data_IF_284303844433
#
_entry.id   IF_284303844433
#
_cell.length_a   1.000
_cell.length_b   1.000
_cell.length_c   1.000
_cell.angle_alpha   90.00
_cell.angle_beta   90.00
_cell.angle_gamma   90.00
#
_symmetry.space_group_name_H-M   'P 1'
#
loop_
_entity.id
_entity.type
_entity.pdbx_description
1 polymer ?
#
# COMPACT_ATOMS: atom_id res chain seq x y z
N UNK A 1 7.57 -15.23 6.19
CA UNK A 1 6.63 -14.84 7.07
C UNK A 1 5.10 -15.37 7.41
N UNK A 2 4.30 -14.79 8.54
CA UNK A 2 3.40 -15.31 8.52
C UNK A 2 2.02 -15.17 7.91
N UNK A 3 1.22 -15.59 7.73
CA UNK A 3 0.09 -15.04 6.95
C UNK A 3 -0.70 -14.35 8.16
N UNK A 4 -1.43 -13.29 7.36
CA UNK A 4 -2.62 -12.40 8.47
C UNK A 4 -3.47 -12.93 8.48
N UNK A 5 -4.20 -12.61 9.61
CA UNK A 5 -5.31 -13.36 10.20
C UNK A 5 -6.40 -12.37 10.43
N UNK A 6 -7.50 -12.54 9.45
CA UNK A 6 -8.51 -11.79 9.59
C UNK A 6 -9.59 -12.60 9.25
N UNK A 7 -10.57 -11.83 9.96
CA UNK A 7 -11.83 -13.00 10.14
C UNK A 7 -11.35 -13.85 10.66
N UNK A 8 -10.83 -14.67 11.65
CA UNK A 8 -10.10 -15.90 12.21
C UNK A 8 -9.61 -16.48 10.99
N UNK A 9 -9.71 -16.22 9.76
CA UNK A 9 -8.82 -17.09 8.74
C UNK A 9 -7.56 -16.62 7.99
N UNK A 10 -6.83 -17.68 7.93
CA UNK A 10 -5.58 -17.19 7.09
C UNK A 10 -5.54 -16.10 5.93
N UNK A 11 -4.81 -15.15 5.64
CA UNK A 11 -4.85 -15.01 3.94
C UNK A 11 -3.37 -14.24 3.67
N UNK A 12 -3.09 -15.01 2.96
CA UNK A 12 -1.55 -15.03 2.63
C UNK A 12 -1.14 -13.75 1.59
N UNK A 13 -1.58 -12.77 1.31
CA UNK A 13 -1.50 -11.75 0.20
C UNK A 13 -1.89 -10.51 1.14
N UNK A 14 -2.02 -9.32 0.65
CA UNK A 14 -2.02 -8.28 1.12
C UNK A 14 -1.98 -7.28 -0.05
N UNK A 15 -2.72 -5.92 -0.73
CA UNK A 15 -2.82 -5.07 -1.74
C UNK A 15 -2.93 -3.61 -0.45
N UNK A 16 -1.53 -2.70 -0.46
CA UNK A 16 -1.63 -1.52 -0.33
C UNK A 16 -2.23 -0.54 -0.44
N UNK A 17 -2.67 0.33 -0.35
CA UNK A 17 -2.96 1.38 -1.45
C UNK A 17 -2.23 2.73 -0.08
N UNK A 18 -1.86 3.39 -0.89
CA UNK A 18 -1.30 5.29 -1.06
C UNK A 18 -1.50 5.88 -1.48
N UNK A 19 -2.08 7.27 -0.88
CA UNK A 19 -2.47 8.38 -1.82
C UNK A 19 -1.75 9.93 -1.53
N UNK A 20 -1.69 10.53 -2.80
CA UNK A 20 -0.90 11.57 -2.41
C UNK A 20 -1.86 12.79 -3.20
N UNK A 21 -1.53 14.23 -2.86
CA UNK A 21 -1.93 15.02 -3.60
C UNK A 21 -0.96 16.33 -3.40
N UNK A 22 -1.21 16.46 -4.43
CA UNK A 22 0.13 17.72 -4.88
C UNK A 22 -0.39 18.37 -6.24
N UNK A 23 -0.31 19.53 -5.97
CA UNK A 23 -1.41 20.52 -6.60
C UNK A 23 -2.41 20.66 -7.69
N UNK A 24 -3.01 19.44 -6.70
CA UNK A 24 -4.33 19.32 -7.87
C UNK A 24 -4.31 17.98 -8.34
N UNK A 25 -3.28 17.47 -8.25
CA UNK A 25 -3.33 16.07 -9.33
C UNK A 25 -3.28 15.11 -7.95
N UNK A 26 -3.74 14.32 -7.64
CA UNK A 26 -4.22 12.81 -6.86
C UNK A 26 -3.69 12.16 -7.64
N UNK A 27 -2.47 10.95 -6.75
CA UNK A 27 -2.29 9.63 -7.38
C UNK A 27 -2.90 8.63 -6.51
N UNK A 28 -3.16 7.75 -6.37
CA UNK A 28 -2.84 6.17 -5.67
C UNK A 28 -2.35 5.09 -6.29
N UNK A 29 -1.73 4.62 -5.44
CA UNK A 29 -1.01 3.71 -6.16
C UNK A 29 -1.35 2.42 -5.29
N UNK A 30 -1.88 1.15 -5.60
CA UNK A 30 -2.13 -0.09 -5.04
C UNK A 30 -1.19 -1.01 -5.60
N UNK A 31 -0.14 -1.59 -4.75
CA UNK A 31 0.90 -3.12 -4.55
C UNK A 31 0.32 -4.04 -3.97
N UNK A 32 0.21 -4.95 -5.05
CA UNK A 32 -0.21 -6.35 -4.37
C UNK A 32 0.59 -7.58 -4.08
N UNK A 33 1.21 -8.16 -3.41
CA UNK A 33 2.17 -8.70 -2.75
C UNK A 33 1.91 -10.10 -1.86
N UNK A 34 2.21 -11.42 -2.26
CA UNK A 34 2.27 -12.57 -0.91
C UNK A 34 3.48 -12.55 -0.21
N UNK A 35 3.16 -12.88 0.66
CA UNK A 35 4.30 -12.69 1.97
C UNK A 35 5.68 -13.00 1.88
N UNK A 36 5.67 -13.48 0.66
CA UNK A 36 7.14 -14.02 0.47
C UNK A 36 7.61 -12.66 -0.56
N UNK A 37 7.07 -12.44 -1.29
CA UNK A 37 6.94 -11.04 -2.10
C UNK A 37 7.57 -9.61 -1.24
N UNK A 38 6.43 -9.74 -0.13
CA UNK A 38 7.23 -8.51 0.82
C UNK A 38 7.79 -8.67 0.85
N UNK A 39 8.88 -9.70 1.80
CA UNK A 39 10.09 -10.02 1.92
C UNK A 39 11.09 -9.57 0.73
N UNK A 40 11.03 -10.11 -0.12
CA UNK A 40 12.04 -9.56 -1.48
C UNK A 40 11.82 -7.95 -1.58
N UNK A 41 10.91 -7.65 -2.11
CA UNK A 41 11.01 -6.15 -1.95
C UNK A 41 11.39 -5.42 -0.38
N UNK A 42 11.50 -5.67 0.73
CA UNK A 42 11.93 -5.24 1.85
C UNK A 42 13.45 -5.69 1.40
N UNK A 43 14.15 -6.65 1.14
CA UNK A 43 15.57 -6.67 0.76
C UNK A 43 15.75 -5.80 -0.40
N UNK A 44 15.01 -5.94 -1.61
CA UNK A 44 15.45 -4.86 -2.78
C UNK A 44 15.54 -3.35 -2.61
N UNK A 45 14.34 -3.06 -1.53
CA UNK A 45 14.66 -1.51 -1.61
C UNK A 45 15.76 -1.33 -0.33
N UNK A 46 16.35 -1.95 0.35
CA UNK A 46 17.31 -1.91 1.44
C UNK A 46 18.66 -1.75 0.53
N UNK A 47 18.74 -2.65 -0.10
CA UNK A 47 20.04 -2.51 -1.25
C UNK A 47 19.83 -1.84 -2.56
N UNK A 48 18.52 -1.52 -2.50
CA UNK A 48 18.84 -0.39 -3.53
C UNK A 48 18.74 1.41 -2.56
N UNK A 49 18.10 1.53 -2.15
CA UNK A 49 18.37 3.15 -1.13
C UNK A 49 18.79 3.06 -0.01
N UNK A 50 19.61 2.05 0.72
CA UNK A 50 20.08 2.06 2.20
C UNK A 50 21.01 3.67 2.23
N UNK A 51 22.14 3.13 1.16
CA UNK A 51 23.08 4.80 1.03
C UNK A 51 22.29 6.28 0.78
N UNK A 52 21.10 5.96 0.36
CA UNK A 52 20.08 7.20 0.25
C UNK A 52 19.35 7.68 1.52
N UNK A 53 19.74 6.70 2.41
CA UNK A 53 19.29 7.19 4.08
C UNK A 53 18.01 6.51 4.34
N UNK A 54 17.77 5.31 3.73
CA UNK A 54 16.51 3.90 3.86
C UNK A 54 17.05 3.17 4.85
N UNK A 55 16.63 3.09 6.07
CA UNK A 55 16.45 2.06 7.48
C UNK A 55 15.41 1.57 7.11
N UNK A 56 15.43 0.31 6.88
CA UNK A 56 13.50 -0.76 7.48
C UNK A 56 12.91 -0.38 8.29
N UNK A 57 11.38 -0.09 8.06
CA UNK A 57 10.97 0.21 9.40
C UNK A 57 11.08 1.15 10.43
N UNK A 58 11.88 2.65 9.86
CA UNK A 58 12.35 3.77 10.79
C UNK A 58 12.23 4.95 9.58
N UNK A 59 12.32 4.40 8.54
CA UNK A 59 12.46 5.87 7.42
C UNK A 59 10.79 6.22 6.63
N UNK A 60 10.41 7.01 6.82
CA UNK A 60 8.97 7.40 5.88
C UNK A 60 9.62 8.17 4.54
N UNK A 61 8.72 7.49 3.29
CA UNK A 61 8.95 8.20 2.01
C UNK A 61 9.57 9.45 1.77
N UNK A 62 8.60 10.67 3.15
CA UNK A 62 9.14 11.64 2.91
C UNK A 62 10.53 12.26 3.53
N UNK A 63 10.78 11.46 3.88
CA UNK A 63 12.15 11.44 4.50
C UNK A 63 13.50 11.01 3.83
N UNK A 64 13.03 10.30 2.25
CA UNK A 64 14.01 9.97 1.67
C UNK A 64 13.75 11.23 -0.21
N UNK A 65 15.05 11.79 -0.17
CA UNK A 65 15.14 12.51 -1.10
C UNK A 65 15.75 11.78 -2.57
N UNK A 66 14.80 11.11 -2.83
CA UNK A 66 15.34 10.16 -3.97
C UNK A 66 15.16 10.76 -5.06
N UNK A 67 15.86 10.60 -6.32
CA UNK A 67 15.68 11.17 -7.91
C UNK A 67 14.77 10.66 -8.61
N UNK A 68 13.68 10.13 -8.84
CA UNK A 68 12.63 9.63 -9.91
C UNK A 68 12.81 8.51 -10.20
N UNK A 69 14.19 8.50 -11.32
CA UNK A 69 14.42 7.33 -11.92
C UNK A 69 14.87 6.50 -10.80
N UNK A 70 15.03 6.65 -9.59
CA UNK A 70 15.98 4.93 -8.70
C UNK A 70 14.41 4.73 -8.54
N UNK A 71 13.33 5.23 -7.99
CA UNK A 71 11.90 4.94 -7.74
C UNK A 71 11.11 4.01 -8.85
N UNK A 72 11.64 4.62 -9.83
CA UNK A 72 11.65 3.66 -11.41
C UNK A 72 11.85 2.50 -11.37
N UNK A 73 13.33 2.42 -11.02
CA UNK A 73 14.03 1.18 -10.95
C UNK A 73 13.66 0.00 -9.83
N UNK A 74 13.32 0.68 -8.81
CA UNK A 74 12.34 0.27 -7.92
C UNK A 74 11.15 -0.63 -8.26
N UNK A 75 10.68 0.16 -8.58
CA UNK A 75 8.79 -0.39 -9.38
C UNK A 75 9.36 -1.44 -10.24
N UNK A 76 10.32 -1.25 -11.34
CA UNK A 76 10.59 -2.03 -12.25
C UNK A 76 11.19 -3.95 -12.02
N UNK A 77 11.33 -3.79 -10.61
CA UNK A 77 11.77 -5.01 -9.89
C UNK A 77 10.75 -5.60 -9.01
N UNK A 78 9.81 -4.80 -8.67
CA UNK A 78 8.66 -5.28 -7.80
C UNK A 78 8.38 -6.61 -8.47
N UNK A 79 8.45 -7.44 -7.46
CA UNK A 79 7.48 -8.79 -8.34
C UNK A 79 6.34 -8.94 -7.81
N UNK A 80 5.23 -8.22 -7.71
CA UNK A 80 3.91 -8.13 -7.63
C UNK A 80 3.09 -7.21 -8.80
N UNK A 81 2.28 -7.39 -8.44
CA UNK A 81 1.30 -5.88 -9.31
C UNK A 81 0.96 -4.79 -8.50
N UNK A 82 0.96 -3.89 -9.61
CA UNK A 82 1.12 -2.39 -9.03
C UNK A 82 -0.67 -1.95 -9.89
N UNK A 83 -1.09 -1.18 -9.26
CA UNK A 83 -2.34 -0.61 -10.48
C UNK A 83 -2.05 1.45 -9.74
N UNK A 84 -2.66 1.83 -10.30
CA UNK A 84 -2.22 3.57 -10.40
C UNK A 84 -3.42 4.24 -10.85
N UNK A 85 -4.15 4.90 -9.89
CA UNK A 85 -5.29 6.07 -10.36
C UNK A 85 -4.81 7.42 -10.31
N UNK A 86 -4.93 8.02 -11.30
CA UNK A 86 -4.76 9.53 -11.07
C UNK A 86 -5.93 10.20 -11.57
N UNK A 87 -5.99 11.40 -10.92
CA UNK A 87 -6.92 12.42 -11.05
C UNK A 87 -6.57 13.84 -11.13
N UNK A 88 -6.78 14.55 -12.27
CA UNK A 88 -6.27 16.16 -12.05
C UNK A 88 -7.51 17.03 -11.84
N UNK A 89 -8.17 17.31 -10.95
CA UNK A 89 -8.77 18.45 -10.68
C UNK A 89 -9.10 18.38 -8.85
N UNK A 90 -9.53 19.23 -8.41
CA UNK A 90 -9.74 19.51 -7.34
C UNK A 90 -10.56 18.32 -6.52
N UNK A 91 -10.47 17.87 -5.57
CA UNK A 91 -11.15 16.23 -5.22
C UNK A 91 -10.23 16.22 -3.57
N UNK A 92 -11.27 16.16 -2.88
CA UNK A 92 -10.97 15.40 -1.14
C UNK A 92 -10.54 14.02 -1.50
N UNK A 93 -9.04 14.57 -1.17
CA UNK A 93 -7.86 13.25 -1.01
C UNK A 93 -8.72 12.25 -0.35
N UNK A 94 -8.73 11.98 0.56
CA UNK A 94 -9.52 10.48 1.39
C UNK A 94 -10.88 10.01 0.66
N UNK A 95 -11.71 10.79 -0.36
CA UNK A 95 -12.74 10.59 -1.60
C UNK A 95 -11.75 9.85 -2.51
N UNK A 96 -11.46 10.76 -3.35
CA UNK A 96 -10.83 9.86 -4.06
C UNK A 96 -9.87 8.47 -3.97
N UNK A 97 -9.27 8.59 -3.06
CA UNK A 97 -8.06 7.20 -2.23
C UNK A 97 -9.20 6.20 -2.35
N UNK A 98 -10.45 6.58 -1.92
CA UNK A 98 -11.24 5.26 -1.61
C UNK A 98 -11.58 5.13 -2.62
N UNK A 99 -11.98 5.53 -3.79
CA UNK A 99 -12.90 4.96 -5.36
C UNK A 99 -11.49 4.47 -6.03
N UNK A 100 -10.58 5.44 -6.08
CA UNK A 100 -8.97 4.86 -6.97
C UNK A 100 -8.49 3.59 -6.28
N UNK A 101 -9.23 3.34 -4.85
CA UNK A 101 -8.33 1.68 -4.51
C UNK A 101 -9.21 0.64 -5.17
N UNK A 102 -10.60 1.25 -4.84
CA UNK A 102 -11.63 0.14 -5.64
C UNK A 102 -11.33 -0.27 -6.95
N UNK A 103 -11.03 0.91 -8.03
CA UNK A 103 -11.16 0.80 -9.12
C UNK A 103 -9.71 -0.05 -9.34
N UNK A 104 -8.72 -0.04 -8.45
CA UNK A 104 -7.48 -0.73 -8.53
C UNK A 104 -7.61 -2.25 -8.03
N UNK A 105 -8.43 -2.49 -7.36
CA UNK A 105 -8.73 -3.65 -6.80
C UNK A 105 -9.28 -4.59 -8.03
N UNK A 106 -10.76 -4.07 -8.74
CA UNK A 106 -10.92 -4.77 -10.08
C UNK A 106 -10.06 -4.72 -11.06
N UNK A 107 -9.11 -3.55 -11.48
CA UNK A 107 -8.38 -3.64 -12.74
C UNK A 107 -7.47 -4.59 -12.62
N UNK A 108 -6.39 -4.79 -11.17
CA UNK A 108 -5.88 -6.04 -10.86
C UNK A 108 -6.79 -7.54 -10.85
N UNK A 109 -7.67 -7.59 -10.62
CA UNK A 109 -8.71 -8.74 -10.82
C UNK A 109 -8.04 -9.19 -9.22
N UNK A 110 -8.39 -8.63 -7.50
CA UNK A 110 -7.97 -9.02 -6.88
C UNK A 110 -8.77 -9.74 -6.14
N UNK A 111 -8.06 -11.14 -5.63
CA UNK A 111 -9.13 -12.61 -4.93
C UNK A 111 -9.70 -11.59 -3.92
N UNK A 112 -10.89 -12.43 -3.28
CA UNK A 112 -11.36 -11.79 -1.89
C UNK A 112 -11.30 -12.78 -1.07
N UNK A 113 -10.57 -14.37 -1.28
CA UNK A 113 -10.42 -15.23 -0.43
C UNK A 113 -9.42 -15.40 0.31
N UNK A 114 -7.98 -14.99 -0.33
CA UNK A 114 -6.86 -15.14 0.34
C UNK A 114 -5.83 -13.65 0.36
N UNK A 115 -7.04 -12.74 0.10
CA UNK A 115 -6.26 -11.32 0.58
C UNK A 115 -6.90 -10.49 1.35
N UNK A 116 -6.17 -9.19 1.69
CA UNK A 116 -6.45 -8.28 2.51
C UNK A 116 -6.39 -7.09 1.82
N UNK A 117 -6.96 -6.20 1.87
CA UNK A 117 -6.50 -4.66 1.48
C UNK A 117 -6.25 -4.17 3.08
N UNK A 118 -5.41 -3.38 2.73
CA UNK A 118 -4.11 -2.48 4.11
C UNK A 118 -4.35 -0.82 3.19
N UNK A 119 -5.46 0.01 4.60
CA UNK A 119 -5.61 1.46 3.76
C UNK A 119 -4.69 1.62 5.01
N UNK A 120 -4.03 3.35 4.31
CA UNK A 120 -3.35 3.72 5.42
C UNK A 120 -3.84 4.62 6.31
N UNK A 121 -4.04 4.99 7.62
CA UNK A 121 -4.79 5.59 8.43
C UNK A 121 -5.78 5.00 9.60
N UNK A 122 -6.99 5.64 9.75
CA UNK A 122 -7.83 5.11 11.20
C UNK A 122 -9.08 3.90 10.04
N UNK A 123 -9.35 3.63 11.14
CA UNK A 123 -11.09 2.93 10.71
C UNK A 123 -11.87 3.85 9.98
N UNK A 124 -12.20 5.08 9.35
CA UNK A 124 -12.98 6.09 8.91
C UNK A 124 -12.53 5.92 7.38
N UNK A 125 -11.14 5.48 7.09
CA UNK A 125 -10.31 5.49 5.78
C UNK A 125 -10.98 4.06 4.80
N UNK A 126 -10.78 3.02 6.17
CA UNK A 126 -11.50 1.57 5.69
C UNK A 126 -12.74 1.92 5.48
N UNK A 127 -13.78 2.50 5.58
CA UNK A 127 -14.97 2.57 5.83
C UNK A 127 -15.21 3.38 4.37
N UNK A 128 -14.76 4.55 4.43
CA UNK A 128 -15.42 4.73 2.63
C UNK A 128 -14.20 4.15 1.68
N UNK A 129 -13.32 3.01 1.65
CA UNK A 129 -13.26 1.94 0.72
C UNK A 129 -13.69 1.40 0.68
N UNK A 130 -14.97 0.31 1.20
CA UNK A 130 -15.96 0.20 1.86
C UNK A 130 -17.03 0.75 0.37
N UNK A 131 -17.34 1.90 1.11
CA UNK A 131 -18.48 2.50 0.13
C UNK A 131 -18.06 2.84 -1.13
N UNK A 132 -17.04 2.94 -1.48
CA UNK A 132 -16.39 3.50 -2.59
C UNK A 132 -16.39 2.12 -3.66
N UNK A 133 -16.08 1.04 -2.55
CA UNK A 133 -16.14 -0.52 -3.99
C UNK A 133 -17.88 -0.95 -3.89
N UNK A 134 -18.60 -0.61 -3.12
CA UNK A 134 -19.96 -0.92 -3.28
C UNK A 134 -20.89 -0.14 -3.83
N UNK A 135 -20.45 0.97 -4.23
CA UNK A 135 -21.46 1.76 -5.21
C UNK A 135 -20.39 1.90 -6.48
N UNK A 136 -20.11 0.57 -6.32
CA UNK A 136 -19.17 0.70 -8.28
C UNK A 136 -19.39 -0.79 -8.32
N UNK A 137 -20.24 -1.56 -7.96
CA UNK A 137 -20.31 -3.02 -7.74
C UNK A 137 -19.31 -3.99 -7.84
N UNK A 138 -18.15 -3.38 -6.96
CA UNK A 138 -17.04 -4.28 -6.63
C UNK A 138 -17.25 -5.00 -5.03
N UNK A 139 -16.62 -6.41 -4.65
CA UNK A 139 -16.87 -6.74 -4.00
C UNK A 139 -15.05 -6.75 -4.05
N UNK A 140 -14.70 -5.85 -2.56
CA UNK A 140 -13.47 -6.01 -2.26
C UNK A 140 -12.89 -7.26 -1.08
N UNK A 141 -11.82 -7.41 -0.60
CA UNK A 141 -11.01 -8.34 0.43
C UNK A 141 -11.54 -7.56 1.38
N UNK A 142 -11.53 -8.43 2.61
CA UNK A 142 -11.19 -7.67 3.87
C UNK A 142 -10.76 -6.48 4.16
N UNK A 143 -11.39 -5.49 4.30
CA UNK A 143 -10.34 -4.36 4.37
C UNK A 143 -9.86 -4.11 5.80
N UNK A 144 -8.71 -4.01 6.35
CA UNK A 144 -8.10 -3.25 7.18
C UNK A 144 -7.19 -1.79 7.35
N UNK A 145 -7.48 -1.34 8.81
CA UNK A 145 -6.50 0.01 8.30
C UNK A 145 -4.79 -0.10 9.47
N UNK A 146 -4.05 0.34 9.07
CA UNK A 146 -3.01 0.14 9.51
C UNK A 146 -2.42 2.18 9.70
N UNK A 147 -1.98 2.39 10.71
CA UNK A 147 -1.54 3.56 11.10
C UNK A 147 -0.06 4.10 10.98
N UNK A 148 0.27 4.45 9.90
CA UNK A 148 1.60 4.82 9.23
C UNK A 148 2.34 3.51 8.89
N UNK A 149 1.48 3.26 8.04
CA UNK A 149 1.47 1.28 7.70
C UNK A 149 3.12 1.50 6.57
N UNK A 150 3.59 2.34 6.21
CA UNK A 150 5.25 2.75 5.64
C UNK A 150 5.57 1.98 6.04
N UNK A 151 5.74 2.08 7.80
CA UNK A 151 6.80 1.85 8.85
C UNK A 151 6.59 0.59 9.03
N UNK A 152 5.45 -0.30 8.63
CA UNK A 152 5.08 -1.88 9.18
C UNK A 152 5.45 -2.58 7.35
N UNK A 153 4.79 -1.90 6.45
CA UNK A 153 4.88 -3.09 5.65
C UNK A 153 5.36 -2.52 4.58
N UNK A 154 6.76 -2.93 3.53
CA UNK A 154 7.04 -1.92 2.50
C UNK A 154 6.72 -1.87 1.13
N UNK A 155 5.71 -2.72 0.77
CA UNK A 155 5.02 -2.28 -0.03
C UNK A 155 3.74 -1.17 -0.27
N UNK A 156 3.62 -0.73 0.99
CA UNK A 156 3.41 1.11 1.41
C UNK A 156 4.21 1.98 0.79
N UNK A 157 5.29 1.44 1.65
CA UNK A 157 6.15 2.64 1.11
C UNK A 157 6.78 2.31 -0.42
N UNK A 158 6.44 1.65 -1.15
CA UNK A 158 6.85 1.33 -2.73
C UNK A 158 5.53 2.06 -3.70
N UNK A 159 4.43 2.33 -2.93
CA UNK A 159 2.97 3.03 -2.82
C UNK A 159 3.25 4.31 -2.67
N UNK A 160 3.39 4.68 -1.79
CA UNK A 160 3.69 6.20 -1.25
C UNK A 160 4.69 6.92 -2.41
N UNK A 161 5.98 5.93 -2.15
CA UNK A 161 7.19 6.50 -3.29
C UNK A 161 6.97 7.03 -5.00
N UNK A 162 6.01 5.55 -5.61
CA UNK A 162 5.31 5.79 -6.40
C UNK A 162 4.07 6.81 -6.60
N UNK A 163 3.52 7.44 -5.71
CA UNK A 163 2.38 8.21 -5.87
C UNK A 163 2.86 9.52 -6.04
N UNK A 164 3.86 9.59 -4.97
CA UNK A 164 4.64 11.06 -5.11
C UNK A 164 5.65 11.31 -6.68
N UNK A 165 6.39 10.44 -7.29
CA UNK A 165 6.74 10.37 -8.67
C UNK A 165 6.22 11.22 -9.52
N UNK A 166 4.62 9.94 -9.50
CA UNK A 166 4.12 10.12 -10.90
C UNK A 166 3.23 11.67 -10.55
N UNK A 167 2.95 12.02 -9.34
CA UNK A 167 1.79 13.55 -8.53
C UNK A 167 3.14 14.61 -9.46
N UNK A 168 4.36 14.31 -9.11
CA UNK A 168 4.98 15.71 -9.92
C UNK A 168 4.79 15.48 -11.05
N UNK A 169 5.43 14.03 -11.60
CA UNK A 169 5.50 14.17 -13.13
C UNK A 169 4.48 14.85 -13.76
N UNK A 170 3.11 14.86 -13.39
CA UNK A 170 1.90 14.68 -13.95
C UNK A 170 1.73 16.58 -13.70
N UNK A 171 2.09 17.31 -12.57
CA UNK A 171 1.90 18.45 -12.13
C UNK A 171 2.96 19.16 -13.14
N UNK A 172 3.95 18.66 -13.11
CA UNK A 172 5.19 19.19 -14.35
C UNK A 172 5.07 19.15 -15.73
N UNK A 173 4.09 18.24 -16.28
CA UNK A 173 3.57 17.75 -17.36
C UNK A 173 2.29 17.34 -17.50
N UNK A 174 0.92 17.86 -17.95
CA UNK A 174 -0.18 16.79 -17.70
C UNK A 174 -0.27 16.02 -19.08
N UNK A 175 0.20 15.96 -20.06
CA UNK A 175 0.65 14.87 -21.17
C UNK A 175 1.33 13.52 -20.71
N UNK A 176 2.01 13.65 -19.84
CA UNK A 176 2.78 12.84 -19.25
C UNK A 176 1.76 11.22 -19.25
N UNK A 177 0.83 11.46 -18.92
CA UNK A 177 -0.27 10.65 -18.58
C UNK A 177 -1.06 9.64 -19.93
N UNK A 178 -0.64 10.62 -20.94
CA UNK A 178 -1.01 10.20 -21.99
C UNK A 178 0.22 8.99 -23.03
N UNK A 179 1.13 9.67 -22.06
CA UNK A 179 2.35 8.55 -22.57
C UNK A 179 3.15 7.48 -21.75
N UNK A 180 2.44 7.07 -20.74
CA UNK A 180 2.60 6.16 -19.73
C UNK A 180 1.64 5.21 -20.56
N UNK A 181 3.01 4.03 -20.14
CA UNK A 181 1.69 2.89 -20.62
C UNK A 181 1.84 1.53 -19.73
N UNK A 182 1.20 0.70 -19.41
CA UNK A 182 1.16 -0.07 -17.94
C UNK A 182 2.67 -0.85 -18.83
N UNK A 183 3.66 -1.15 -18.35
CA UNK A 183 4.62 -2.15 -18.30
C UNK A 183 5.54 -2.59 -17.13
N UNK A 184 5.81 -3.98 -17.00
CA UNK A 184 6.33 -4.89 -15.82
C UNK A 184 5.45 -5.07 -14.82
N UNK A 185 5.77 -5.10 -13.84
CA UNK A 185 4.67 -4.79 -12.43
C UNK A 185 3.73 -4.04 -12.75
N UNK A 186 3.60 -2.75 -13.40
CA UNK A 186 2.59 -1.76 -13.49
C UNK A 186 1.63 -2.76 -14.51
N UNK A 187 0.23 -3.17 -13.84
CA UNK A 187 -0.91 -3.85 -14.75
C UNK A 187 -1.64 -3.02 -14.42
N UNK A 188 -2.08 -1.89 -14.19
CA UNK A 188 -3.25 -1.08 -14.56
C UNK A 188 -2.58 0.24 -14.10
N UNK A 189 -2.99 1.78 -14.77
CA UNK A 189 -3.18 2.83 -15.56
C UNK A 189 -4.20 3.81 -15.31
N UNK A 190 -5.02 3.90 -14.48
CA UNK A 190 -6.64 4.49 -14.48
C UNK A 190 -6.48 6.24 -14.45
N UNK A 191 -6.50 7.09 -15.89
CA UNK A 191 -7.09 8.33 -15.51
C UNK A 191 -8.54 8.65 -15.07
N UNK A 192 -9.15 8.79 -14.46
CA UNK A 192 -10.24 8.98 -13.79
C UNK A 192 -11.09 10.49 -14.12
N UNK A 193 -10.34 11.11 -14.56
CA UNK A 193 -10.58 13.13 -14.74
C UNK A 193 -11.76 12.88 -15.86
N UNK A 194 -11.22 12.19 -17.13
CA UNK A 194 -11.71 12.22 -18.30
C UNK A 194 -13.43 11.48 -18.28
N UNK A 195 -13.92 10.64 -17.02
CA UNK A 195 -15.29 9.92 -16.43
C UNK A 195 -15.24 8.75 -17.75
N UNK A 196 -14.45 8.03 -17.95
CA UNK A 196 -13.88 6.80 -19.14
C UNK A 196 -14.56 5.84 -18.70
N UNK A 197 -14.50 5.53 -17.21
CA UNK A 197 -14.32 3.87 -16.56
C UNK A 197 -16.26 3.83 -16.16
N UNK A 198 -17.18 3.77 -17.31
CA UNK A 198 -18.35 3.82 -16.86
C UNK A 198 -19.26 4.60 -16.31
N UNK A 199 -18.85 5.36 -15.73
CA UNK A 199 -19.26 6.22 -14.43
C UNK A 199 -18.91 5.84 -13.12
N UNK A 200 -17.58 5.02 -12.69
CA UNK A 200 -17.45 4.62 -11.67
C UNK A 200 -17.00 5.75 -10.59
N UNK A 201 -16.16 6.29 -11.44
CA UNK A 201 -15.59 7.74 -10.56
C UNK A 201 -16.71 8.50 -9.84
N UNK A 202 -17.75 9.41 -10.96
CA UNK A 202 -18.86 9.71 -10.42
C UNK A 202 -19.69 9.36 -9.41
N UNK A 203 -20.25 7.95 -9.44
CA UNK A 203 -20.83 7.03 -8.55
C UNK A 203 -20.35 7.08 -7.20
N UNK A 204 -19.12 6.28 -7.06
CA UNK A 204 -18.23 6.15 -6.68
C UNK A 204 -18.11 7.40 -5.42
N UNK A 205 -17.10 8.38 -6.09
CA UNK A 205 -17.09 9.37 -5.26
C UNK A 205 -18.60 10.26 -4.76
N UNK A 206 -19.50 10.75 -5.12
CA UNK A 206 -20.37 10.94 -4.36
C UNK A 206 -21.17 9.90 -3.31
N UNK A 207 -20.68 8.56 -3.22
CA UNK A 207 -21.20 7.88 -2.45
C UNK A 207 -20.74 7.70 -1.41
N UNK A 208 -18.99 7.80 -1.57
CA UNK A 208 -18.08 8.06 -0.08
C UNK A 208 -18.23 9.47 0.23
N UNK A 209 -18.20 10.88 -0.42
CA UNK A 209 -19.06 12.00 0.22
C UNK A 209 -20.32 12.11 0.41
N UNK A 210 -20.86 11.09 0.71
CA UNK A 210 -22.54 11.38 1.07
C UNK A 210 -22.37 10.03 2.40
N UNK A 211 -21.42 9.08 2.46
CA UNK A 211 -21.28 8.20 3.43
C UNK A 211 -22.06 6.85 3.39
N UNK A 212 -22.84 6.78 1.73
CA UNK A 212 -23.43 5.92 1.24
C UNK A 212 -22.92 4.61 1.02
N UNK A 213 -23.41 3.53 1.52
CA UNK A 213 -22.89 2.50 1.33
C UNK A 213 -22.98 1.08 2.36
N UNK A 214 -22.86 -0.12 2.33
CA UNK A 214 -22.60 -1.69 3.37
C UNK A 214 -21.09 -1.23 3.37
N UNK A 215 -21.14 -1.12 4.93
CA UNK A 215 -19.39 -1.56 5.75
C UNK A 215 -19.89 -2.57 6.05
N UNK A 216 -18.71 -3.82 6.02
CA UNK A 216 -18.08 -4.36 6.67
C UNK A 216 -17.14 -4.37 7.48
N UNK A 217 -17.36 -4.29 8.65
CA UNK A 217 -15.50 -4.38 9.65
C UNK A 217 -15.32 -5.94 9.63
N UNK A 218 -14.39 -6.28 9.21
CA UNK A 218 -13.35 -6.85 9.43
C UNK A 218 -12.79 -7.52 11.32
N UNK A 219 -12.65 -8.19 11.31
CA UNK A 219 -11.90 -8.55 12.65
C UNK A 219 -10.30 -8.90 12.71
N UNK A 220 -9.95 -8.33 13.46
CA UNK A 220 -8.30 -8.72 12.71
C UNK A 220 -7.80 -8.03 14.53
N UNK A 221 -6.36 -8.45 14.40
CA UNK A 221 -5.43 -8.22 15.36
C UNK A 221 -4.59 -6.82 15.49
N UNK A 222 -4.64 -5.69 15.88
CA UNK A 222 -3.81 -4.45 16.04
C UNK A 222 -3.21 -4.29 17.22
N UNK A 223 -2.04 -3.82 17.26
CA UNK A 223 -0.90 -3.74 17.78
C UNK A 223 0.13 -2.29 17.89
N UNK A 224 0.39 -2.04 18.54
CA UNK A 224 1.55 -0.38 18.66
C UNK A 224 2.88 -0.92 19.09
N UNK A 225 3.01 -0.24 17.61
CA UNK A 225 5.00 -0.18 17.70
C UNK A 225 5.93 0.93 17.97
N UNK A 226 6.18 0.88 19.32
CA UNK A 226 6.89 2.23 19.14
C UNK A 226 8.24 1.71 18.86
N UNK A 227 9.25 0.68 18.89
CA UNK A 227 10.43 -0.06 18.60
C UNK A 227 10.18 -0.35 17.08
N UNK A 228 11.80 -0.28 16.29
CA UNK A 228 12.20 -0.72 15.67
C UNK A 228 11.67 -2.45 15.28
N UNK A 229 12.08 -3.04 16.69
CA UNK A 229 11.74 -4.61 16.90
C UNK A 229 10.57 -5.11 16.69
N UNK A 230 9.27 -3.92 17.75
CA UNK A 230 8.10 -4.21 17.78
C UNK A 230 7.42 -4.37 16.12
N UNK A 231 7.88 -3.13 15.03
CA UNK A 231 7.53 -2.89 14.02
C UNK A 231 7.46 -4.44 13.62
N UNK A 232 8.79 -4.82 13.11
CA UNK A 232 9.17 -6.29 12.48
C UNK A 232 8.38 -6.88 13.18
N UNK A 233 8.02 -7.18 14.41
CA UNK A 233 7.35 -8.60 15.04
C UNK A 233 5.93 -8.11 14.41
N UNK A 234 5.32 -6.89 14.27
CA UNK A 234 4.17 -6.73 13.97
C UNK A 234 4.40 -6.78 12.20
N UNK A 235 4.81 -6.54 11.39
CA UNK A 235 5.08 -7.58 9.92
C UNK A 235 5.18 -8.76 9.60
N UNK A 236 6.19 -9.11 10.45
CA UNK A 236 6.38 -10.58 10.51
C UNK A 236 4.96 -11.51 10.73
N UNK A 237 4.35 -11.04 11.65
CA UNK A 237 2.79 -11.95 12.44
C UNK A 237 1.95 -11.02 11.39
N UNK A 238 1.44 -10.50 10.98
CA UNK A 238 1.04 -9.64 9.73
C UNK A 238 -0.21 -9.00 10.93
N UNK A 239 0.47 -8.06 12.08
CA UNK A 239 -0.60 -7.45 12.91
C UNK A 239 -0.30 -6.18 12.33
N UNK A 240 -1.87 -4.94 12.78
CA UNK A 240 -1.84 -3.91 12.12
C UNK A 240 -1.34 -2.95 13.10
N UNK A 241 -0.78 -1.80 12.41
CA UNK A 241 -0.46 -0.65 13.64
C UNK A 241 -1.52 0.27 14.26
N UNK A 242 -2.02 0.43 15.21
CA UNK A 242 -3.03 1.38 15.72
C UNK A 242 -2.65 2.10 17.10
N UNK A 243 -2.71 3.46 17.36
CA UNK A 243 -2.07 3.89 18.17
C UNK A 243 -2.47 3.90 19.81
N UNK A 244 -3.26 3.44 19.92
CA UNK A 244 -3.71 2.80 21.37
C UNK A 244 -4.33 1.06 21.77
N UNK A 245 -3.61 0.57 20.49
CA UNK A 245 -3.78 -1.15 21.16
C UNK A 245 -2.17 -1.45 22.32
N UNK A 246 -2.05 -2.21 22.76
CA UNK A 246 -1.20 -2.75 23.01
C UNK A 246 -0.01 -3.35 22.51
N UNK A 247 1.22 -3.47 22.96
CA UNK A 247 2.53 -3.69 21.91
C UNK A 247 2.16 -5.40 21.21
N UNK A 248 3.09 -5.08 20.32
CA UNK A 248 3.29 -6.65 19.96
C UNK A 248 4.04 -7.80 21.19
N UNK A 249 3.63 -8.50 21.14
CA UNK A 249 4.72 -9.84 22.31
C UNK A 249 6.00 -10.03 21.22
N UNK A 250 7.11 -9.92 21.55
CA UNK A 250 8.28 -9.73 21.28
C UNK A 250 9.33 -10.89 21.12
N UNK A 251 9.72 -11.94 20.60
CA UNK A 251 10.89 -12.79 20.60
C UNK A 251 11.71 -11.77 20.04
N UNK A 252 11.79 -10.55 19.62
CA UNK A 252 12.83 -10.27 19.67
C UNK A 252 12.68 -10.20 17.71
N UNK A 253 13.95 -10.14 16.95
CA UNK A 253 14.35 -9.98 15.11
C UNK A 253 15.27 -11.36 14.74
N UNK A 254 15.65 -12.37 15.73
CA UNK A 254 16.15 -13.43 15.19
C UNK A 254 15.41 -14.31 14.24
N UNK A 255 14.22 -14.81 15.07
CA UNK A 255 13.26 -15.37 13.69
C UNK A 255 12.72 -15.42 12.88
N UNK A 256 12.71 -13.41 12.78
CA UNK A 256 12.49 -12.77 11.37
C UNK A 256 13.69 -13.03 10.43
N UNK A 257 15.08 -13.02 11.11
CA UNK A 257 16.89 -13.23 10.21
C UNK A 257 16.34 -14.11 9.83
N UNK A 258 16.53 -15.36 10.58
CA UNK A 258 16.52 -17.12 10.66
C UNK A 258 15.43 -16.93 9.37
N UNK A 259 14.48 -16.54 9.16
CA UNK A 259 13.12 -16.29 7.61
C UNK A 259 13.76 -15.92 6.80
N UNK A 260 13.97 -15.02 6.93
CA UNK A 260 14.71 -13.66 5.74
C UNK A 260 16.08 -14.53 4.71
N UNK A 261 16.80 -15.03 5.94
CA UNK A 261 18.03 -16.25 5.11
C UNK A 261 17.71 -17.18 4.93
N UNK A 262 16.67 -17.83 4.76
CA UNK A 262 16.29 -19.47 4.41
C UNK A 262 15.64 -18.93 3.10
N UNK A 263 15.12 -17.54 2.46
CA UNK A 263 14.11 -17.31 1.45
C UNK A 263 15.79 -16.40 0.46
N UNK A 264 16.39 -16.08 1.28
CA UNK A 264 17.61 -15.83 0.00
C UNK A 264 17.73 -13.86 0.23
N UNK A 265 16.99 -13.45 1.27
CA UNK A 265 16.90 -11.54 1.70
C UNK A 265 17.77 -11.62 2.82
N UNK A 266 19.55 -11.71 2.26
CA UNK A 266 20.70 -11.91 3.18
C UNK A 266 20.45 -10.31 3.33
N UNK A 267 20.44 -9.46 2.87
CA UNK A 267 21.26 -7.82 2.97
C UNK A 267 20.03 -7.46 4.15
N UNK A 268 19.21 -7.56 4.31
CA UNK A 268 18.17 -7.17 4.99
C UNK A 268 17.92 -7.87 6.12
N UNK A 269 18.48 -9.21 5.85
CA UNK A 269 18.74 -10.31 7.44
C UNK A 269 20.05 -9.60 8.14
N UNK A 270 20.98 -9.36 7.30
CA UNK A 270 22.36 -8.90 8.15
C UNK A 270 22.33 -7.86 8.73
N UNK A 271 21.59 -6.58 8.33
CA UNK A 271 21.01 -5.54 8.78
C UNK A 271 19.94 -5.14 10.43
N UNK A 272 19.36 -6.44 10.10
CA UNK A 272 18.41 -6.45 11.10
C UNK A 272 18.98 -7.28 12.38
N UNK A 273 20.11 -8.27 11.99
CA UNK A 273 20.66 -9.18 12.89
C UNK A 273 21.80 -7.82 13.77
N UNK A 274 22.35 -6.94 13.42
CA UNK A 274 22.75 -5.38 13.67
C UNK A 274 22.25 -4.89 14.59
N UNK A 275 20.61 -4.93 14.45
CA UNK A 275 20.10 -3.67 15.44
C UNK A 275 19.36 -3.91 17.01
#
# INVERSE_FOLDING_TARGET
MQDFIVDDQPRSRSIGFDATDRQNVVVTVGVLLNRTQEASLLDDLYRTISDDGYLPFRTKSRDLSLPSQKVVDILRRCNGKVGICVHTDDVKLPFAEAVHSAMILNNLGVTTDDTIAIVDGDESRAEKLYQGASAIDIVPPSIVNCVRSELYYPHLLLADLVAGIIADAVSEDSAVLSSISPEGPVEAIINTTQDSQQGFWGRGYSAVARGEGEVQRATYEQRYASSLRERVTCWFNGSFGQTHAPPPESDGVQPVVGRLNAIGCSDVAMWLDSQ
#
